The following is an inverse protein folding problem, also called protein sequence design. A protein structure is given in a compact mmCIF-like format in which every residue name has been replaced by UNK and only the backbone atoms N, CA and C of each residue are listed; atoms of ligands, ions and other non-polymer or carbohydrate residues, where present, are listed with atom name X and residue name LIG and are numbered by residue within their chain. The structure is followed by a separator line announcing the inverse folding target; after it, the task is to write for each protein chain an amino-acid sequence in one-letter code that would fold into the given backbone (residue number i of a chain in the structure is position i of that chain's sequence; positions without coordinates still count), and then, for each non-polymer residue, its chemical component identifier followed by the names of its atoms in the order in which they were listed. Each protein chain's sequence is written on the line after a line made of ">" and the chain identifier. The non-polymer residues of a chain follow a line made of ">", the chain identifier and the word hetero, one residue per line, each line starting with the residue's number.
data_IF_398505555246
#
_entry.id   IF_398505555246
#
_cell.length_a   1.000
_cell.length_b   1.000
_cell.length_c   1.000
_cell.angle_alpha   90.00
_cell.angle_beta   90.00
_cell.angle_gamma   90.00
#
_symmetry.space_group_name_H-M   'P 1'
#
loop_
_entity.id
_entity.type
_entity.pdbx_description
1 polymer ?
#
# COMPACT_ATOMS: atom_id res chain seq x y z
N UNK A 1 17.30 3.36 -10.93
CA UNK A 1 16.02 4.74 -11.10
C UNK A 1 15.82 5.02 -12.56
N UNK A 2 14.83 5.73 -12.47
CA UNK A 2 13.61 6.02 -14.01
C UNK A 2 14.86 6.74 -14.56
N UNK A 3 14.82 6.99 -15.63
CA UNK A 3 15.45 7.51 -16.67
C UNK A 3 17.03 8.11 -16.85
N UNK A 4 17.39 6.83 -15.42
CA UNK A 4 18.70 7.55 -15.73
C UNK A 4 19.56 6.21 -16.69
N UNK A 5 20.75 6.66 -17.14
CA UNK A 5 21.77 5.81 -18.20
C UNK A 5 22.20 4.51 -17.51
N UNK A 6 21.88 3.65 -18.55
CA UNK A 6 22.89 2.36 -18.25
C UNK A 6 21.90 1.59 -16.75
N UNK A 7 20.20 2.07 -16.37
CA UNK A 7 19.81 1.26 -15.77
C UNK A 7 19.93 -0.76 -16.06
N UNK A 8 19.42 -1.12 -17.16
CA UNK A 8 19.53 -2.03 -16.82
C UNK A 8 20.78 -2.95 -17.02
N UNK A 9 22.12 -2.22 -17.61
CA UNK A 9 23.70 -3.09 -17.44
C UNK A 9 23.61 -2.89 -15.29
N UNK A 10 23.25 -2.00 -15.38
CA UNK A 10 23.56 -1.96 -13.78
C UNK A 10 22.40 -2.83 -12.59
N UNK A 11 21.52 -2.77 -13.00
CA UNK A 11 20.21 -3.92 -12.41
C UNK A 11 21.10 -5.57 -12.47
N UNK A 12 21.61 -5.85 -14.15
CA UNK A 12 22.34 -6.58 -13.95
C UNK A 12 23.67 -7.27 -13.62
N UNK A 13 24.54 -5.80 -13.39
CA UNK A 13 25.56 -6.07 -12.31
C UNK A 13 24.93 -6.52 -10.71
N UNK A 14 23.83 -6.04 -10.51
CA UNK A 14 23.60 -5.93 -9.10
C UNK A 14 23.41 -7.41 -9.03
N UNK A 15 22.83 -8.14 -10.21
CA UNK A 15 22.30 -10.09 -9.91
C UNK A 15 23.33 -10.27 -10.19
N UNK A 16 24.08 -10.20 -10.84
CA UNK A 16 25.65 -10.75 -11.32
C UNK A 16 26.69 -11.12 -9.63
N UNK A 17 26.31 -10.01 -8.99
CA UNK A 17 27.31 -9.61 -7.59
C UNK A 17 26.61 -10.50 -6.64
N UNK A 18 25.27 -10.52 -6.44
CA UNK A 18 24.02 -10.99 -5.64
C UNK A 18 24.23 -12.48 -6.06
N UNK A 19 24.14 -13.10 -7.22
CA UNK A 19 24.69 -14.46 -7.59
C UNK A 19 25.71 -15.36 -6.92
N UNK A 20 26.57 -14.40 -7.48
CA UNK A 20 28.35 -14.82 -6.75
C UNK A 20 28.18 -15.03 -5.60
N UNK A 21 28.25 -13.95 -4.53
CA UNK A 21 27.82 -14.40 -3.34
C UNK A 21 27.25 -14.93 -2.67
N UNK A 22 26.03 -15.66 -3.29
CA UNK A 22 24.95 -16.30 -2.75
C UNK A 22 25.25 -17.76 -3.26
N UNK A 23 26.01 -17.47 -4.46
CA UNK A 23 26.42 -19.38 -5.08
C UNK A 23 25.11 -19.81 -5.93
N UNK A 24 24.37 -18.37 -6.62
CA UNK A 24 23.00 -19.07 -7.24
C UNK A 24 23.01 -18.40 -8.62
N UNK A 25 22.27 -18.43 -9.83
CA UNK A 25 22.54 -17.91 -10.80
C UNK A 25 21.96 -16.27 -10.58
N UNK A 26 22.55 -15.05 -11.75
CA UNK A 26 21.99 -14.11 -11.85
C UNK A 26 20.37 -13.71 -12.16
N UNK A 27 20.33 -14.62 -12.95
CA UNK A 27 18.83 -14.98 -13.24
C UNK A 27 18.08 -15.48 -12.28
N UNK A 28 18.24 -16.00 -11.08
CA UNK A 28 17.95 -16.32 -9.84
C UNK A 28 17.52 -14.98 -8.92
N UNK A 29 17.83 -14.32 -9.40
CA UNK A 29 18.26 -12.73 -8.07
C UNK A 29 16.90 -12.07 -8.93
N UNK A 30 16.00 -11.36 -7.74
CA UNK A 30 15.07 -10.55 -8.28
C UNK A 30 15.77 -9.08 -7.63
N UNK A 31 15.84 -7.98 -8.58
CA UNK A 31 16.71 -6.72 -7.87
C UNK A 31 15.47 -5.53 -7.91
N UNK A 32 15.44 -4.70 -6.81
CA UNK A 32 14.37 -3.81 -6.61
C UNK A 32 15.52 -2.39 -6.35
N UNK A 33 15.18 -1.30 -6.83
CA UNK A 33 16.14 0.12 -6.52
C UNK A 33 14.81 1.52 -6.38
N UNK A 34 15.10 2.19 -5.80
CA UNK A 34 14.36 3.56 -5.94
C UNK A 34 15.65 4.59 -5.67
N UNK A 35 15.28 6.03 -6.20
CA UNK A 35 15.97 6.80 -5.82
C UNK A 35 15.90 7.91 -6.92
N UNK A 36 16.67 9.62 -6.64
CA UNK A 36 16.54 10.34 -7.40
C UNK A 36 16.59 9.61 -9.06
N UNK A 37 15.24 10.44 -10.06
CA UNK A 37 15.14 10.33 -11.39
C UNK A 37 15.87 10.84 -11.77
N UNK A 38 16.82 9.83 -12.75
CA UNK A 38 17.73 10.37 -13.81
C UNK A 38 19.22 10.15 -12.86
N UNK A 39 19.31 10.15 -11.88
CA UNK A 39 20.53 10.03 -10.97
C UNK A 39 20.84 8.54 -11.51
N UNK A 40 22.09 7.99 -11.57
CA UNK A 40 22.94 6.92 -12.24
C UNK A 40 23.17 6.42 -10.77
N UNK A 41 22.86 4.90 -10.35
CA UNK A 41 23.03 3.88 -9.37
C UNK A 41 24.60 3.54 -8.93
N UNK A 42 25.20 4.12 -7.96
CA UNK A 42 26.34 3.64 -7.52
C UNK A 42 26.80 2.31 -7.20
N UNK A 43 26.70 1.62 -8.81
CA UNK A 43 26.87 0.16 -8.30
C UNK A 43 27.96 -0.55 -7.68
N UNK A 44 29.08 0.40 -8.08
CA UNK A 44 30.92 -0.14 -7.69
C UNK A 44 30.10 -0.33 -5.87
N UNK A 45 29.50 0.49 -5.26
CA UNK A 45 29.50 0.67 -3.69
C UNK A 45 28.58 -0.90 -3.42
N UNK A 46 27.62 -1.32 -3.97
CA UNK A 46 26.60 -2.49 -3.90
C UNK A 46 27.82 -3.87 -4.21
N UNK A 47 28.96 -3.81 -5.88
CA UNK A 47 29.35 -4.36 -5.67
C UNK A 47 30.65 -5.39 -4.38
N UNK A 48 31.01 -3.93 -4.11
CA UNK A 48 31.98 -4.09 -2.86
C UNK A 48 31.35 -4.45 -1.50
N UNK A 49 30.02 -4.52 -1.30
CA UNK A 49 29.13 -4.61 0.29
C UNK A 49 28.92 -5.75 0.00
N UNK A 50 28.40 -6.39 -1.41
CA UNK A 50 27.72 -7.63 -1.18
C UNK A 50 28.33 -9.08 -0.77
N UNK A 51 29.45 -9.47 -0.57
CA UNK A 51 30.04 -10.15 -0.09
C UNK A 51 30.05 -10.00 2.02
N UNK A 52 29.85 -8.62 2.19
CA UNK A 52 29.42 -8.63 3.67
C UNK A 52 28.26 -8.60 4.12
N UNK A 53 27.27 -8.18 3.09
CA UNK A 53 26.01 -8.60 3.32
C UNK A 53 25.56 -10.18 3.05
N UNK A 54 25.99 -10.14 2.37
CA UNK A 54 25.48 -11.96 2.34
C UNK A 54 26.05 -12.71 3.06
N UNK A 55 27.31 -12.22 3.88
CA UNK A 55 27.94 -13.09 5.00
C UNK A 55 27.32 -12.87 6.43
N UNK A 56 26.49 -11.33 6.44
CA UNK A 56 25.56 -11.45 7.68
C UNK A 56 24.28 -11.72 7.66
N UNK A 57 24.00 -12.22 6.19
CA UNK A 57 22.20 -12.71 6.52
C UNK A 57 22.50 -13.79 7.24
N UNK A 58 21.18 -13.48 7.96
CA UNK A 58 20.73 -14.51 8.99
C UNK A 58 19.33 -14.80 8.95
N UNK A 59 18.96 -16.11 9.55
CA UNK A 59 17.72 -16.24 9.74
C UNK A 59 16.57 -15.80 11.45
N UNK A 60 16.98 -14.81 11.80
CA UNK A 60 16.98 -14.33 12.98
C UNK A 60 15.76 -13.21 12.52
N UNK A 61 14.86 -12.72 14.10
CA UNK A 61 14.08 -11.57 14.33
C UNK A 61 15.12 -10.03 13.91
N UNK A 62 16.48 -10.51 14.44
CA UNK A 62 17.22 -9.18 14.49
C UNK A 62 17.43 -8.89 13.22
N UNK A 63 17.90 -10.09 12.31
CA UNK A 63 17.87 -10.01 10.71
C UNK A 63 17.09 -9.59 10.17
N UNK A 64 15.53 -9.92 10.09
CA UNK A 64 14.26 -9.39 9.89
C UNK A 64 13.74 -8.10 10.11
N UNK A 65 14.40 -7.53 11.33
CA UNK A 65 14.53 -6.07 11.49
C UNK A 65 15.24 -5.18 11.01
N UNK A 66 16.43 -5.70 11.16
CA UNK A 66 18.16 -4.93 10.16
C UNK A 66 16.71 -4.74 9.03
N UNK A 67 16.80 -5.88 8.15
CA UNK A 67 16.07 -5.34 6.24
C UNK A 67 15.26 -4.51 6.49
N UNK A 68 14.33 -4.95 7.50
CA UNK A 68 12.99 -4.01 7.37
C UNK A 68 13.76 -2.55 7.59
N UNK A 69 14.37 -2.37 8.42
CA UNK A 69 14.70 -1.03 8.55
C UNK A 69 15.83 0.11 7.16
N UNK A 70 16.41 -1.30 6.84
CA UNK A 70 17.81 -0.89 5.79
C UNK A 70 16.61 -0.44 4.70
N UNK A 71 15.13 -0.80 4.32
CA UNK A 71 14.95 0.06 3.08
C UNK A 71 14.15 0.88 2.98
N UNK A 72 14.33 2.04 4.39
CA UNK A 72 13.27 2.82 4.78
C UNK A 72 14.03 3.68 3.80
N UNK A 73 13.67 4.94 3.82
CA UNK A 73 13.92 6.53 3.25
C UNK A 73 13.48 7.11 4.18
N UNK A 74 11.96 7.90 3.86
CA UNK A 74 11.48 9.20 4.44
C UNK A 74 10.86 8.51 5.66
N UNK A 75 10.09 7.15 5.11
CA UNK A 75 9.72 6.33 5.91
C UNK A 75 10.01 6.47 8.01
N UNK A 76 8.91 6.45 8.56
CA UNK A 76 8.95 7.09 10.13
C UNK A 76 8.96 5.93 10.86
N UNK A 77 8.02 4.94 10.46
CA UNK A 77 8.35 3.59 10.95
C UNK A 77 8.83 1.83 9.86
N UNK A 78 9.08 0.97 10.67
CA UNK A 78 9.12 0.02 9.52
C UNK A 78 7.85 -0.70 10.13
N UNK A 79 7.53 -1.15 8.50
CA UNK A 79 6.54 -1.86 7.84
C UNK A 79 6.79 -3.59 7.85
N UNK A 80 6.35 -3.92 8.85
CA UNK A 80 6.63 -5.60 8.65
C UNK A 80 5.13 -6.47 9.32
N UNK A 81 5.39 -7.84 8.62
CA UNK A 81 4.24 -8.16 9.23
C UNK A 81 4.38 -9.91 8.66
N UNK A 82 3.85 -10.74 9.78
CA UNK A 82 3.48 -12.22 9.11
C UNK A 82 1.83 -13.23 9.40
N UNK A 83 1.61 -13.58 8.86
CA UNK A 83 0.56 -14.27 8.91
C UNK A 83 0.85 -15.44 8.67
N UNK A 84 -0.05 -17.08 8.98
CA UNK A 84 -0.18 -18.04 9.30
C UNK A 84 -1.38 -18.76 8.74
N UNK A 85 -1.75 -19.63 7.68
CA UNK A 85 -2.87 -20.62 7.39
C UNK A 85 -2.46 -21.93 7.27
N UNK A 86 -3.57 -22.37 7.09
CA UNK A 86 -3.60 -23.81 6.81
C UNK A 86 -3.89 -23.91 5.28
N UNK A 87 -3.09 -24.69 4.53
CA UNK A 87 -3.05 -25.39 3.41
C UNK A 87 -3.03 -26.86 3.10
N UNK A 88 -3.41 -27.71 2.62
CA UNK A 88 -3.64 -29.28 2.60
C UNK A 88 -2.97 -29.71 4.05
N UNK A 89 -4.14 -28.87 4.92
CA UNK A 89 -3.51 -30.11 6.03
C UNK A 89 -2.03 -29.31 7.00
N UNK A 90 -1.33 -28.16 6.17
CA UNK A 90 -0.12 -28.14 6.75
C UNK A 90 -0.04 -26.73 6.70
N UNK A 91 0.35 -25.81 8.15
CA UNK A 91 0.60 -24.88 8.51
C UNK A 91 1.60 -24.26 7.61
N UNK A 92 1.36 -23.04 6.96
CA UNK A 92 2.14 -22.29 6.06
C UNK A 92 1.60 -20.88 6.39
N UNK A 93 3.14 -20.35 6.42
CA UNK A 93 3.87 -19.05 6.49
C UNK A 93 3.86 -18.06 5.36
N UNK A 94 3.47 -17.02 5.70
CA UNK A 94 3.89 -15.89 5.14
C UNK A 94 4.11 -14.47 5.65
N UNK A 95 5.64 -13.53 5.25
CA UNK A 95 5.88 -12.77 6.04
C UNK A 95 6.31 -11.56 5.16
N UNK A 96 6.22 -10.61 4.91
CA UNK A 96 6.49 -9.06 4.42
C UNK A 96 7.20 -8.23 4.92
N UNK A 97 8.28 -7.94 4.27
CA UNK A 97 9.12 -6.24 4.56
C UNK A 97 7.94 -5.60 3.56
N UNK A 98 7.46 -3.77 3.68
CA UNK A 98 7.66 -2.79 2.88
C UNK A 98 8.58 -1.87 3.05
N UNK A 99 8.29 -0.68 2.38
CA UNK A 99 9.12 0.72 2.24
C UNK A 99 7.93 1.77 1.22
N UNK A 100 7.99 2.57 1.97
CA UNK A 100 7.04 4.12 0.82
C UNK A 100 6.39 5.18 1.91
N UNK A 101 6.60 6.20 1.71
CA UNK A 101 5.87 7.56 2.45
C UNK A 101 5.54 8.82 1.66
N UNK A 102 6.40 8.73 1.00
CA UNK A 102 6.33 9.83 -0.48
C UNK A 102 5.80 9.45 -1.70
N UNK A 103 5.47 9.80 -2.56
CA UNK A 103 5.18 9.60 -4.12
C UNK A 103 4.46 8.35 -3.83
N UNK A 104 3.88 7.88 -3.58
CA UNK A 104 2.77 6.85 -3.26
C UNK A 104 0.90 7.57 -3.73
N UNK A 105 0.99 7.07 -5.29
CA UNK A 105 -0.37 6.52 -6.05
C UNK A 105 -0.65 5.38 -6.38
N UNK A 106 -0.46 4.30 -6.07
CA UNK A 106 -0.12 3.12 -6.87
C UNK A 106 -1.05 2.69 -7.65
N UNK A 107 -1.02 2.71 -9.43
CA UNK A 107 -0.86 2.29 -10.22
C UNK A 107 -0.51 1.26 -10.46
N UNK A 108 0.55 0.66 -9.36
CA UNK A 108 1.66 0.10 -8.97
C UNK A 108 3.31 1.02 -9.62
N UNK A 109 3.29 1.83 -8.13
CA UNK A 109 3.48 3.43 -7.93
C UNK A 109 4.88 2.86 -6.62
N UNK A 110 5.97 3.74 -6.53
CA UNK A 110 6.79 3.92 -5.79
C UNK A 110 7.13 2.86 -4.05
N UNK A 111 6.63 1.95 -3.82
CA UNK A 111 6.99 1.05 -2.97
C UNK A 111 7.71 -0.08 -3.53
N UNK A 112 8.38 -0.35 -2.34
CA UNK A 112 8.96 -1.49 -2.36
C UNK A 112 8.46 -3.02 -1.55
N UNK A 113 8.03 -3.77 -1.71
CA UNK A 113 7.46 -4.80 -0.84
C UNK A 113 7.84 -6.15 -1.24
N UNK A 114 8.56 -6.66 -0.48
CA UNK A 114 9.10 -8.33 -0.38
C UNK A 114 8.30 -8.82 0.58
N UNK A 115 8.01 -9.71 -0.10
CA UNK A 115 6.92 -11.36 0.35
C UNK A 115 7.84 -12.79 0.66
N UNK A 116 7.40 -13.33 1.78
CA UNK A 116 8.08 -14.71 1.86
C UNK A 116 7.27 -15.56 1.89
N UNK A 117 7.27 -16.61 1.43
CA UNK A 117 6.30 -17.85 2.33
C UNK A 117 7.20 -19.29 1.98
N UNK A 118 6.93 -19.84 3.08
CA UNK A 118 7.54 -21.34 3.00
C UNK A 118 6.07 -22.59 1.99
N UNK A 119 5.17 -22.02 1.46
CA UNK A 119 4.17 -22.23 0.82
C UNK A 119 4.61 -22.99 -0.67
N UNK A 120 4.40 -24.25 -0.88
CA UNK A 120 4.74 -25.31 -2.47
C UNK A 120 3.43 -25.01 -3.08
N UNK A 121 3.99 -23.83 -4.14
CA UNK A 121 3.09 -23.04 -4.96
C UNK A 121 3.65 -22.83 -6.27
N UNK A 122 3.18 -22.89 -7.34
CA UNK A 122 3.99 -23.10 -9.07
C UNK A 122 4.00 -21.65 -9.16
N UNK A 123 4.85 -21.07 -9.91
CA UNK A 123 4.88 -19.99 -10.22
C UNK A 123 3.70 -18.78 -11.28
N UNK A 124 2.86 -19.81 -12.02
CA UNK A 124 1.92 -19.55 -12.31
C UNK A 124 0.49 -19.15 -11.80
N UNK A 125 0.47 -19.96 -10.44
CA UNK A 125 -0.11 -19.48 -9.20
C UNK A 125 0.02 -18.49 -8.21
N UNK A 126 0.89 -18.62 -8.19
CA UNK A 126 1.75 -17.30 -7.48
C UNK A 126 1.75 -15.56 -8.05
N UNK A 127 1.95 -16.07 -8.92
CA UNK A 127 1.59 -14.75 -10.02
C UNK A 127 0.43 -14.35 -10.13
N UNK A 128 -0.58 -15.20 -10.36
CA UNK A 128 -1.99 -15.10 -10.72
C UNK A 128 -2.49 -14.46 -8.90
N UNK A 129 -1.90 -15.04 -7.64
CA UNK A 129 -2.56 -14.37 -6.82
C UNK A 129 -1.84 -12.94 -6.32
N UNK A 130 -0.52 -13.12 -6.95
CA UNK A 130 -0.17 -11.75 -6.52
C UNK A 130 -0.74 -10.35 -6.91
N UNK A 131 -1.11 -10.58 -8.17
CA UNK A 131 -1.74 -9.38 -9.12
C UNK A 131 -3.25 -9.28 -8.73
N UNK A 132 -4.23 -10.49 -8.19
CA UNK A 132 -5.61 -10.88 -7.99
C UNK A 132 -5.37 -9.48 -6.36
N UNK A 133 -4.32 -9.83 -5.58
CA UNK A 133 -4.03 -9.24 -4.62
C UNK A 133 -3.72 -7.97 -4.45
N UNK A 134 -2.91 -7.53 -5.21
CA UNK A 134 -2.18 -6.01 -5.08
C UNK A 134 -3.34 -4.99 -5.71
N UNK A 135 -4.51 -5.47 -6.44
CA UNK A 135 -5.66 -5.17 -6.87
C UNK A 135 -6.10 -4.36 -5.68
N UNK A 136 -6.28 -5.34 -4.19
CA UNK A 136 -7.53 -4.46 -3.45
C UNK A 136 -6.58 -4.48 -2.31
N UNK A 137 -4.68 -4.29 -2.44
CA UNK A 137 -4.41 -3.49 -1.41
C UNK A 137 -3.49 -2.46 -1.61
N UNK A 138 -2.13 -2.70 -2.18
CA UNK A 138 -1.50 -1.51 -2.67
C UNK A 138 -2.19 -0.58 -3.71
N UNK A 139 -2.77 -0.72 -4.67
CA UNK A 139 -3.34 -0.16 -6.00
C UNK A 139 -4.39 0.66 -4.71
N UNK A 140 -4.87 0.43 -3.73
CA UNK A 140 -5.88 1.25 -2.99
C UNK A 140 -5.74 2.24 -2.27
N UNK A 141 -4.24 2.62 -1.79
CA UNK A 141 -3.83 3.96 -1.02
C UNK A 141 -3.84 4.48 -1.79
N UNK A 142 -3.24 5.84 -1.46
CA UNK A 142 -2.80 7.12 -1.33
C UNK A 142 -1.97 8.16 -0.37
N UNK A 143 -0.99 8.42 -0.95
CA UNK A 143 -0.43 9.61 0.52
C UNK A 143 -0.39 10.89 -0.38
N UNK A 144 -0.53 11.06 -1.89
CA UNK A 144 0.10 12.39 -2.13
C UNK A 144 -0.83 12.54 -3.41
N UNK A 145 -0.66 11.29 -4.68
CA UNK A 145 -1.33 11.59 -5.92
C UNK A 145 -0.40 11.41 -6.85
N UNK A 146 0.85 10.93 -6.59
CA UNK A 146 2.03 10.85 -7.59
C UNK A 146 2.68 9.43 -7.54
N UNK A 147 2.56 9.06 -8.75
CA UNK A 147 2.62 7.87 -9.03
C UNK A 147 4.21 7.03 -9.16
N UNK A 148 4.91 6.66 -8.75
CA UNK A 148 6.50 6.19 -8.85
C UNK A 148 6.49 5.75 -10.06
N UNK A 149 7.88 5.89 -10.22
CA UNK A 149 8.59 5.33 -11.82
C UNK A 149 9.24 3.85 -10.93
N UNK A 150 9.27 3.76 -9.56
CA UNK A 150 10.21 2.46 -9.15
C UNK A 150 9.50 1.35 -8.33
N UNK A 151 8.21 0.97 -8.76
CA UNK A 151 7.34 0.34 -7.40
C UNK A 151 8.12 -1.45 -7.86
N UNK A 152 7.86 -2.07 -6.98
CA UNK A 152 7.97 -3.24 -7.01
C UNK A 152 7.25 -4.00 -5.74
N UNK A 153 6.57 -4.86 -6.14
CA UNK A 153 6.23 -5.99 -5.10
C UNK A 153 7.02 -7.16 -5.99
N UNK A 154 7.08 -8.13 -4.75
CA UNK A 154 7.60 -9.53 -5.14
C UNK A 154 7.19 -10.54 -3.93
N UNK A 155 6.90 -11.78 -4.62
CA UNK A 155 6.49 -13.05 -3.68
C UNK A 155 7.61 -13.88 -4.09
N UNK A 156 8.15 -14.68 -2.87
CA UNK A 156 9.38 -15.71 -3.11
C UNK A 156 8.97 -16.99 -2.19
N UNK A 157 8.62 -18.12 -3.01
CA UNK A 157 8.36 -19.10 -2.53
C UNK A 157 9.16 -20.63 -2.33
N UNK A 158 9.22 -21.08 -0.89
CA UNK A 158 10.60 -21.97 -0.92
C UNK A 158 10.08 -23.13 -1.16
N UNK A 159 8.37 -23.65 -0.78
CA UNK A 159 8.21 -24.91 -0.86
C UNK A 159 8.03 -25.82 0.71
N UNK A 160 8.91 -25.03 1.73
CA UNK A 160 9.48 -26.04 2.98
C UNK A 160 8.47 -26.03 4.00
N UNK A 161 6.80 -25.54 3.70
CA UNK A 161 6.05 -26.00 4.61
C UNK A 161 4.99 -27.44 4.56
N UNK A 162 5.70 -28.11 3.35
CA UNK A 162 5.34 -29.47 2.78
C UNK A 162 3.98 -29.89 2.48
N UNK A 163 3.20 -28.62 1.82
CA UNK A 163 1.54 -28.85 1.86
C UNK A 163 1.64 -29.52 0.06
N UNK A 164 0.90 -29.66 -0.44
CA UNK A 164 0.72 -30.49 -1.85
C UNK A 164 1.06 -28.98 -2.50
N UNK A 165 1.55 -29.01 -3.62
CA UNK A 165 1.72 -28.12 -4.49
C UNK A 165 0.81 -27.11 -4.97
N UNK A 166 0.20 -26.01 -5.07
CA UNK A 166 -1.24 -25.35 -5.96
C UNK A 166 -0.61 -25.17 -6.92
N UNK A 167 -1.31 -25.83 -7.96
CA UNK A 167 -1.07 -25.45 -9.17
C UNK A 167 -2.19 -25.25 -10.58
N UNK A 168 -3.00 -25.17 -9.72
CA UNK A 168 -4.80 -24.82 -10.33
C UNK A 168 -5.68 -23.78 -8.93
N UNK A 169 -6.39 -23.34 -9.62
CA UNK A 169 -7.35 -22.61 -8.79
C UNK A 169 -8.13 -23.75 -7.90
N UNK A 170 -8.76 -23.37 -6.57
CA UNK A 170 -9.16 -24.37 -5.63
C UNK A 170 -9.27 -24.10 -4.55
N UNK A 171 -9.78 -24.51 -3.51
CA UNK A 171 -9.63 -24.31 -2.16
C UNK A 171 -8.51 -23.50 -0.98
N UNK A 172 -7.11 -24.79 -1.77
CA UNK A 172 -5.84 -24.26 -1.35
C UNK A 172 -5.42 -22.98 -2.09
N UNK A 173 -5.47 -22.89 -2.69
CA UNK A 173 -5.43 -21.45 -3.66
C UNK A 173 -5.75 -20.38 -3.24
N UNK A 174 -7.52 -20.26 -3.04
CA UNK A 174 -7.99 -19.40 -2.45
C UNK A 174 -7.69 -19.10 -0.95
N UNK A 175 -6.88 -20.17 0.08
CA UNK A 175 -6.68 -19.86 1.20
C UNK A 175 -4.91 -19.50 0.83
N UNK A 176 -4.47 -19.58 0.20
CA UNK A 176 -3.29 -18.79 -0.48
C UNK A 176 -3.62 -17.37 -0.35
N UNK A 177 -4.49 -17.12 -1.38
CA UNK A 177 -4.48 -15.71 -1.58
C UNK A 177 -5.57 -14.82 -0.21
N UNK A 178 -6.23 -15.50 0.12
CA UNK A 178 -6.76 -14.90 1.48
C UNK A 178 -5.73 -14.42 2.69
N UNK A 179 -4.95 -15.22 2.88
CA UNK A 179 -3.56 -15.00 3.73
C UNK A 179 -2.91 -13.92 3.15
N UNK A 180 -2.47 -13.85 1.79
CA UNK A 180 -1.86 -13.02 1.32
C UNK A 180 -2.28 -11.95 1.11
N UNK A 181 -3.79 -11.61 0.86
CA UNK A 181 -4.63 -10.28 0.95
C UNK A 181 -4.49 -9.70 1.90
N UNK A 182 -4.91 -10.71 3.22
CA UNK A 182 -4.41 -9.83 4.69
C UNK A 182 -3.62 -9.26 5.24
N UNK A 183 -2.33 -10.04 4.51
CA UNK A 183 -0.77 -9.23 4.69
C UNK A 183 -0.60 -8.07 4.03
N UNK A 184 -1.09 -8.34 2.67
CA UNK A 184 -0.96 -6.95 1.45
C UNK A 184 -1.03 -6.00 2.08
N UNK A 185 -3.04 -5.85 2.36
CA UNK A 185 -3.94 -5.02 2.75
C UNK A 185 -3.24 -4.31 4.26
N UNK A 186 -2.82 -4.76 5.00
CA UNK A 186 -2.28 -4.77 6.38
C UNK A 186 -1.09 -3.64 6.07
N UNK A 187 0.08 -4.42 5.14
CA UNK A 187 1.20 -3.22 4.67
C UNK A 187 1.00 -2.33 3.99
N UNK A 188 -0.45 -2.34 3.43
CA UNK A 188 -0.49 -0.99 2.55
C UNK A 188 -1.40 -0.13 3.19
N UNK A 189 -2.39 -0.62 4.52
CA UNK A 189 -2.29 0.56 5.47
C UNK A 189 -1.37 1.08 6.18
N UNK A 190 -0.61 0.26 6.72
CA UNK A 190 1.02 0.76 7.17
C UNK A 190 1.54 2.17 6.26
N UNK A 191 2.21 2.09 4.87
CA UNK A 191 2.17 2.45 4.47
C UNK A 191 1.33 4.12 3.68
N UNK A 192 0.46 4.06 3.54
CA UNK A 192 -0.96 5.18 3.53
C UNK A 192 -0.84 5.81 5.39
N UNK A 193 -0.92 4.85 6.43
CA UNK A 193 -0.68 5.52 8.24
C UNK A 193 0.55 6.42 8.23
N UNK A 194 1.65 6.14 7.15
CA UNK A 194 3.23 6.40 7.48
C UNK A 194 3.61 7.47 6.40
N UNK A 195 2.62 8.34 5.67
CA UNK A 195 2.59 9.03 4.88
C UNK A 195 3.35 10.17 5.22
N UNK A 196 4.54 10.64 4.12
CA UNK A 196 5.22 12.08 4.73
C UNK A 196 4.60 12.67 5.52
N UNK A 197 4.93 13.41 6.88
CA UNK A 197 4.34 13.91 7.51
C UNK A 197 2.62 13.70 7.96
N UNK A 198 2.11 12.68 8.18
CA UNK A 198 0.89 12.19 8.15
C UNK A 198 0.38 12.14 9.54
N UNK A 199 -0.41 12.85 9.96
CA UNK A 199 -1.46 12.19 11.67
C UNK A 199 -2.03 11.83 11.71
N UNK A 200 -2.74 11.75 10.32
CA UNK A 200 -4.11 10.61 10.38
C UNK A 200 -4.20 8.96 9.39
N UNK A 201 -4.38 8.21 9.83
CA UNK A 201 -5.20 7.34 8.72
C UNK A 201 -6.51 7.46 8.36
N UNK A 202 -6.75 7.95 7.30
CA UNK A 202 -7.73 8.13 6.10
C UNK A 202 -8.33 7.08 5.21
N UNK A 203 -9.51 6.34 5.83
CA UNK A 203 -10.18 5.03 5.51
C UNK A 203 -10.98 5.50 4.60
N UNK A 204 -11.10 5.96 3.35
CA UNK A 204 -12.60 6.12 2.47
C UNK A 204 -13.03 4.84 2.33
N UNK A 205 -14.71 4.49 2.77
CA UNK A 205 -15.38 3.34 2.02
C UNK A 205 -16.77 4.04 1.41
N UNK A 206 -16.69 3.62 0.34
CA UNK A 206 -17.86 3.82 -0.97
C UNK A 206 -18.76 2.41 -0.51
N UNK A 207 -19.93 2.27 -0.87
CA UNK A 207 -21.54 1.41 -0.96
C UNK A 207 -21.87 1.90 -1.55
N UNK A 208 -22.56 0.71 -2.18
CA UNK A 208 -23.90 1.27 -2.80
C UNK A 208 -23.75 1.47 -4.45
N UNK A 209 -22.33 1.94 -4.77
CA UNK A 209 -22.29 2.36 -6.29
C UNK A 209 -22.82 1.49 -7.24
N UNK A 210 -22.63 1.97 -8.70
CA UNK A 210 -23.34 1.06 -10.07
C UNK A 210 -22.02 -0.07 -10.25
N UNK A 211 -20.76 -0.22 -9.49
CA UNK A 211 -19.87 -1.13 -9.70
C UNK A 211 -18.94 -1.30 -8.60
N UNK A 212 -17.94 -2.10 -8.29
CA UNK A 212 -16.74 -1.79 -7.45
C UNK A 212 -16.11 -1.00 -7.78
N UNK A 213 -15.61 -0.90 -9.45
CA UNK A 213 -14.72 0.06 -9.97
C UNK A 213 -14.98 1.53 -9.74
N UNK A 214 -16.13 1.80 -9.79
CA UNK A 214 -17.02 3.21 -10.11
C UNK A 214 -16.98 3.66 -8.42
N UNK A 215 -16.75 2.71 -7.39
CA UNK A 215 -16.91 2.64 -5.97
C UNK A 215 -15.15 2.79 -5.51
N UNK A 216 -14.46 2.31 -6.26
CA UNK A 216 -12.94 2.49 -6.68
C UNK A 216 -12.21 4.16 -6.84
N UNK A 217 -12.95 4.16 -8.03
CA UNK A 217 -12.85 5.52 -8.63
C UNK A 217 -13.32 6.44 -7.73
N UNK A 218 -13.99 6.17 -7.24
CA UNK A 218 -14.93 7.35 -6.04
C UNK A 218 -13.96 7.84 -5.18
N UNK A 219 -13.96 6.70 -4.41
CA UNK A 219 -13.11 6.29 -2.84
C UNK A 219 -11.45 7.21 -3.00
N UNK A 220 -11.07 6.57 -4.07
CA UNK A 220 -9.79 7.32 -4.49
C UNK A 220 -9.62 8.68 -5.09
N UNK A 221 -10.54 9.14 -5.78
CA UNK A 221 -10.64 10.57 -5.64
C UNK A 221 -10.98 11.25 -4.29
N UNK A 222 -11.59 11.13 -3.33
CA UNK A 222 -11.91 11.55 -2.11
C UNK A 222 -10.50 11.27 -1.75
N UNK A 223 -9.39 10.48 -1.59
CA UNK A 223 -8.82 10.31 -0.70
C UNK A 223 -7.31 11.12 -1.29
N UNK A 224 -6.90 11.22 -2.84
CA UNK A 224 -6.20 12.17 -3.19
C UNK A 224 -6.48 13.78 -3.11
N UNK A 225 -7.94 13.85 -2.72
CA UNK A 225 -8.08 15.78 -2.47
C UNK A 225 -7.32 16.10 -1.46
N UNK A 226 -6.70 17.02 -1.90
CA UNK A 226 -5.85 17.77 -1.33
C UNK A 226 -6.84 18.42 -0.41
N UNK A 227 -7.52 19.08 -0.66
CA UNK A 227 -8.72 20.24 0.50
C UNK A 227 -9.61 18.89 1.28
N UNK A 228 -9.90 17.71 0.72
CA UNK A 228 -10.30 16.65 1.52
C UNK A 228 -8.97 16.38 2.90
N UNK A 229 -8.06 16.18 2.70
CA UNK A 229 -7.01 15.75 3.10
C UNK A 229 -6.71 16.61 4.09
N UNK A 230 -6.78 17.75 3.31
CA UNK A 230 -6.80 18.96 4.79
C UNK A 230 -7.56 19.51 5.96
N UNK A 231 -9.06 19.15 5.23
CA UNK A 231 -10.15 19.32 6.20
C UNK A 231 -9.84 17.65 7.72
N UNK A 232 -9.72 16.64 7.43
CA UNK A 232 -9.09 15.93 8.36
C UNK A 232 -8.00 16.21 9.41
N UNK A 233 -6.98 16.72 8.57
CA UNK A 233 -5.69 17.47 9.11
C UNK A 233 -6.17 18.90 10.11
N UNK A 234 -6.92 19.38 10.04
CA UNK A 234 -7.83 20.39 10.26
C UNK A 234 -8.98 20.22 11.38
N UNK A 235 -9.51 18.71 11.82
CA UNK A 235 -10.80 18.33 12.34
C UNK A 235 -11.77 18.75 11.75
N UNK A 236 -11.89 19.31 10.73
CA UNK A 236 -13.07 19.84 9.98
C UNK A 236 -13.90 18.30 9.28
N UNK A 237 -15.00 18.83 10.03
CA UNK A 237 -15.91 17.56 9.52
C UNK A 237 -17.10 18.03 7.54
N UNK A 238 -16.13 18.54 7.23
CA UNK A 238 -16.32 19.40 6.09
C UNK A 238 -16.85 18.30 4.76
N UNK A 239 -18.08 17.96 4.46
CA UNK A 239 -18.74 16.99 3.93
C UNK A 239 -18.89 17.51 2.29
N UNK A 240 -19.43 18.79 1.95
CA UNK A 240 -18.59 19.66 0.74
C UNK A 240 -17.63 19.05 0.05
N UNK A 241 -16.86 18.97 0.99
CA UNK A 241 -14.80 18.88 -0.03
C UNK A 241 -15.17 17.49 -0.05
N UNK A 242 -15.77 16.43 0.69
CA UNK A 242 -15.99 15.09 0.06
C UNK A 242 -17.11 14.77 -0.97
N UNK A 243 -17.99 15.89 -1.21
CA UNK A 243 -18.96 15.32 -2.27
C UNK A 243 -18.38 16.54 -3.98
N UNK A 244 -17.27 17.25 -3.60
CA UNK A 244 -16.54 18.29 -4.37
C UNK A 244 -15.61 16.96 -5.36
N UNK A 245 -14.87 16.15 -4.21
CA UNK A 245 -14.17 15.14 -4.53
C UNK A 245 -14.60 14.01 -5.64
N UNK A 246 -15.71 13.85 -5.29
CA UNK A 246 -16.54 12.48 -5.80
C UNK A 246 -17.11 12.90 -7.13
N UNK A 247 -17.85 14.53 -7.66
CA UNK A 247 -18.12 15.36 -8.52
C UNK A 247 -17.39 15.47 -9.91
N UNK A 248 -15.73 15.52 -9.05
CA UNK A 248 -14.72 15.68 -10.17
C UNK A 248 -14.21 13.69 -10.51
N UNK A 249 -14.55 12.78 -9.90
CA UNK A 249 -13.81 11.76 -10.30
C UNK A 249 -13.65 11.08 -11.45
N UNK A 250 -15.17 11.95 -12.07
CA UNK A 250 -15.18 11.07 -13.59
C UNK A 250 -16.32 10.38 -13.49
N UNK A 251 -16.78 9.64 -12.55
CA UNK A 251 -18.16 9.04 -12.55
C UNK A 251 -19.39 9.86 -12.26
N UNK A 252 -20.11 9.16 -12.95
CA UNK A 252 -21.64 9.60 -13.05
C UNK A 252 -22.07 9.07 -11.75
N UNK A 253 -23.01 10.09 -11.17
CA UNK A 253 -23.74 9.40 -9.87
C UNK A 253 -25.05 10.16 -9.82
N UNK A 254 -25.98 9.78 -9.07
CA UNK A 254 -27.00 11.03 -8.45
C UNK A 254 -26.33 11.44 -6.97
N UNK A 255 -26.29 12.59 -6.74
CA UNK A 255 -25.85 13.60 -5.94
C UNK A 255 -26.70 13.25 -4.78
N UNK A 256 -28.37 13.47 -5.36
CA UNK A 256 -29.45 13.36 -4.39
C UNK A 256 -29.66 11.92 -3.26
N UNK A 257 -28.74 11.16 -3.81
CA UNK A 257 -28.40 9.99 -3.48
C UNK A 257 -27.75 9.20 -2.42
N UNK A 258 -26.81 10.21 -2.15
CA UNK A 258 -25.91 10.44 -1.52
C UNK A 258 -25.34 10.48 0.28
N UNK A 259 -25.28 10.05 0.67
CA UNK A 259 -24.78 9.63 2.47
C UNK A 259 -23.42 10.14 3.03
N UNK A 260 -22.64 10.95 3.87
CA UNK A 260 -21.62 11.07 4.05
C UNK A 260 -22.05 10.83 5.87
N UNK A 261 -20.85 10.24 6.04
CA UNK A 261 -20.28 10.04 7.90
C UNK A 261 -19.14 10.13 8.18
N UNK A 262 -18.69 10.59 8.91
CA UNK A 262 -16.98 10.59 10.25
C UNK A 262 -17.04 9.42 10.73
N UNK A 263 -16.18 8.78 10.89
CA UNK A 263 -16.30 7.72 11.72
C UNK A 263 -14.84 7.71 12.56
N UNK A 264 -14.57 7.07 13.85
CA UNK A 264 -13.55 6.43 14.36
C UNK A 264 -14.12 6.02 15.72
N UNK A 265 -13.07 5.62 16.71
CA UNK A 265 -12.95 4.58 17.77
C UNK A 265 -13.81 5.46 18.71
N UNK A 266 -13.67 7.06 18.50
CA UNK A 266 -14.63 8.40 19.32
C UNK A 266 -16.01 8.08 18.75
N UNK A 267 -16.50 7.55 17.91
CA UNK A 267 -18.11 7.51 17.33
C UNK A 267 -18.39 7.67 16.15
N UNK A 268 -19.35 8.24 15.41
CA UNK A 268 -19.83 8.75 14.07
C UNK A 268 -20.85 9.31 14.40
N UNK A 269 -20.35 10.29 13.17
CA UNK A 269 -21.61 11.80 12.87
C UNK A 269 -21.72 11.61 11.54
N UNK A 270 -23.03 11.81 11.07
CA UNK A 270 -23.70 12.03 9.73
C UNK A 270 -23.54 13.23 9.68
N UNK A 271 -22.97 13.66 8.55
CA UNK A 271 -22.70 14.88 8.12
C UNK A 271 -23.53 15.48 6.73
N UNK A 272 -24.07 14.64 5.74
CA UNK A 272 -24.52 14.91 4.59
C UNK A 272 -25.28 13.56 4.40
N UNK A 273 -26.95 13.62 3.94
CA UNK A 273 -27.86 12.69 3.84
C UNK A 273 -28.50 13.55 2.81
N UNK A 274 -28.65 12.44 1.65
CA UNK A 274 -29.77 12.60 0.24
C UNK A 274 -28.74 14.10 -0.61
N UNK A 275 -28.01 13.96 -0.84
CA UNK A 275 -26.53 15.31 -0.95
C UNK A 275 -27.01 16.98 -0.29
N UNK A 276 -27.17 16.50 0.70
CA UNK A 276 -27.96 17.57 1.99
C UNK A 276 -26.93 17.65 3.10
N UNK A 277 -26.51 19.08 3.44
CA UNK A 277 -25.80 18.90 4.78
C UNK A 277 -26.86 18.66 6.13
N UNK A 278 -26.66 18.09 7.24
CA UNK A 278 -27.25 18.20 7.97
C UNK A 278 -26.68 19.17 9.50
N UNK A 279 -27.58 18.95 10.65
CA UNK A 279 -27.09 19.62 11.63
C UNK A 279 -26.68 18.58 12.23
N UNK A 280 -25.24 18.56 12.78
CA UNK A 280 -24.80 17.90 13.40
C UNK A 280 -23.84 18.52 15.10
N UNK A 281 -23.24 17.35 15.55
CA UNK A 281 -22.61 17.89 16.63
C UNK A 281 -21.57 18.07 16.46
N UNK A 282 -20.78 19.32 16.48
CA UNK A 282 -19.61 19.86 15.83
C UNK A 282 -18.52 19.20 17.41
N UNK A 283 -18.88 19.41 18.46
CA UNK A 283 -18.13 19.24 19.44
C UNK A 283 -17.97 17.22 19.37
N UNK A 284 -18.93 16.64 18.67
CA UNK A 284 -18.41 15.20 18.70
C UNK A 284 -17.93 14.72 17.14
N UNK A 285 -18.27 15.50 16.11
CA UNK A 285 -17.54 15.94 15.00
C UNK A 285 -15.75 15.83 15.22
N UNK A 286 -15.69 16.98 16.00
CA UNK A 286 -14.04 16.86 15.97
C UNK A 286 -13.48 16.11 16.89
N UNK A 287 -13.95 15.25 17.91
CA UNK A 287 -13.54 14.16 18.57
C UNK A 287 -13.32 13.32 17.68
N UNK A 288 -14.24 12.98 16.62
CA UNK A 288 -14.10 12.06 16.23
C UNK A 288 -13.21 11.96 14.72
N UNK A 289 -12.96 13.06 14.49
CA UNK A 289 -11.95 14.00 13.58
C UNK A 289 -10.16 14.05 14.17
N UNK A 290 -10.16 14.15 15.40
CA UNK A 290 -9.04 13.90 16.28
C UNK A 290 -8.30 12.67 16.61
N UNK A 291 -8.94 11.75 16.14
CA UNK A 291 -8.53 10.07 16.17
C UNK A 291 -7.60 9.81 15.16
N UNK A 292 -6.88 9.01 15.26
CA UNK A 292 -5.45 8.86 14.21
C UNK A 292 -5.91 8.12 12.86
N UNK A 293 -7.27 7.15 12.90
CA UNK A 293 -7.70 6.16 12.69
C UNK A 293 -9.15 7.03 12.53
N UNK A 294 -9.28 7.79 10.87
CA UNK A 294 -10.53 8.32 10.38
C UNK A 294 -11.46 7.59 9.20
N UNK A 295 -12.56 7.22 9.12
CA UNK A 295 -13.12 6.68 7.78
C UNK A 295 -13.84 7.54 7.60
N UNK A 296 -13.76 8.10 6.45
CA UNK A 296 -14.90 8.22 5.40
C UNK A 296 -15.64 7.31 5.13
N UNK A 297 -17.15 7.30 5.41
CA UNK A 297 -18.11 6.49 4.97
C UNK A 297 -19.20 7.26 3.84
N UNK A 298 -19.32 6.39 2.67
CA UNK A 298 -20.28 7.17 1.53
C UNK A 298 -21.00 5.90 1.44
N UNK A 299 -22.19 6.25 1.13
CA UNK A 299 -23.32 5.58 0.58
C UNK A 299 -24.09 6.13 -0.72
N UNK A 300 -23.98 5.62 -1.56
CA UNK A 300 -24.42 5.71 -2.98
C UNK A 300 -26.04 5.56 -3.50
N UNK A 301 -26.65 4.47 -3.15
CA UNK A 301 -27.63 4.42 -2.89
C UNK A 301 -28.37 4.06 -4.36
N UNK A 302 -27.16 3.37 -5.20
CA UNK A 302 -27.03 3.23 -6.52
C UNK A 302 -27.14 1.72 -7.27
N UNK A 303 -26.25 0.51 -5.98
CA UNK A 303 -26.22 -0.71 -6.51
C UNK A 303 -26.19 -1.43 -5.85
N UNK A 304 -24.71 -2.10 -5.61
CA UNK A 304 -24.14 -2.87 -4.82
C UNK A 304 -22.52 -3.11 -4.66
N UNK A 305 -21.93 -2.05 -6.08
CA UNK A 305 -20.91 -1.85 -5.55
C UNK A 305 -20.19 -1.25 -4.27
N UNK A 306 -19.08 -1.78 -4.16
CA UNK A 306 -18.71 -1.19 -3.24
C UNK A 306 -17.16 -1.69 -2.96
N UNK A 307 -16.14 -0.66 -2.46
CA UNK A 307 -14.49 -0.43 -1.85
C UNK A 307 -14.06 0.28 -1.15
N UNK A 308 -13.33 0.34 -0.39
CA UNK A 308 -12.18 0.70 0.55
C UNK A 308 -10.83 1.09 0.23
N UNK A 309 -10.95 2.39 0.31
CA UNK A 309 -9.29 3.21 -0.46
C UNK A 309 -8.95 3.61 1.43
N UNK A 310 -7.46 3.78 1.55
CA UNK A 310 -6.83 4.24 2.54
C UNK A 310 -5.95 5.75 2.03
N UNK A 311 -5.56 6.03 2.53
CA UNK A 311 -5.25 7.59 2.09
C UNK A 311 -4.56 7.72 3.94
N UNK A 312 -4.14 9.09 3.83
CA UNK A 312 -3.37 9.85 5.08
C UNK A 312 -3.81 11.94 4.46
N UNK A 313 -4.01 12.57 5.78
CA UNK A 313 -4.02 13.89 5.75
C UNK A 313 -2.88 14.73 5.43
N UNK A 314 -3.67 16.20 4.77
CA UNK A 314 -2.61 16.93 3.81
C UNK A 314 -1.61 18.08 4.94
N UNK A 315 -0.12 17.45 5.85
CA UNK A 315 -0.15 18.69 6.83
C UNK A 315 1.25 19.51 6.32
N UNK A 316 1.51 20.50 6.98
CA UNK A 316 2.71 21.54 7.15
C UNK A 316 4.06 20.63 6.74
N UNK A 317 3.70 19.76 7.26
CA UNK A 317 5.71 18.62 7.34
C UNK A 317 5.32 18.45 5.70
N UNK A 318 4.24 17.59 5.12
CA UNK A 318 4.60 17.18 3.79
C UNK A 318 5.11 18.04 2.80
N UNK A 319 4.69 19.47 3.16
CA UNK A 319 5.50 20.77 2.46
C UNK A 319 6.68 20.63 2.69
N UNK A 320 7.26 20.88 3.88
CA UNK A 320 8.88 21.07 4.40
C UNK A 320 9.34 20.00 3.91
N UNK A 321 8.97 18.40 4.33
CA UNK A 321 9.57 17.26 3.94
C UNK A 321 9.99 17.67 2.43
N UNK A 322 9.24 17.90 1.71
CA UNK A 322 9.59 17.58 0.57
C UNK A 322 10.11 18.96 -0.48
N UNK A 323 9.75 19.80 0.14
CA UNK A 323 10.35 21.12 -0.01
C UNK A 323 12.16 21.12 0.12
N UNK A 324 12.50 20.06 0.86
CA UNK A 324 13.77 20.06 1.37
C UNK A 324 14.76 18.38 0.71
N UNK A 325 14.00 17.86 0.75
CA UNK A 325 14.29 16.52 0.18
C UNK A 325 13.67 16.50 -0.91
N UNK A 326 14.99 16.09 -2.17
CA UNK A 326 14.81 15.52 -3.87
C UNK A 326 14.60 13.99 -3.71
N UNK A 327 14.14 13.79 -4.78
CA UNK A 327 13.52 12.53 -5.02
C UNK A 327 13.73 12.31 -6.44
#
# INVERSE_FOLDING_TARGET
>A
NACAPMGEENAERVCAAAGKALGCRPEDVVVAATGVIGQTLNVAVIEQGMPELCGAAAHTAEGSDAAAHAIMTTDTVKKELAVETVIGGKTVRMGGIAKGSGMIHPNMGTMLCFLTTDCAISPEMIKSALLETVQVSFNRISVDGDTSTNDTCCVLANGLAGNPVITEKGPDYDAFVEALRALCVELAKKMASDGEGATHLITCTVTGARSEQSAETIAKSVIGSALTKAAIFGADANWGRVLCAMGYSGEDFDPDKVDVAFQSQAGSVQVCAKGRGLDFDEELAKKVLTEHDVTIAIAMGEGDGACTCWGCDLTYEYVKINGDYRT
#
